data_IF_065217281438
#
_entry.id   IF_065217281438
#
_cell.length_a   1.000
_cell.length_b   1.000
_cell.length_c   1.000
_cell.angle_alpha   90.00
_cell.angle_beta   90.00
_cell.angle_gamma   90.00
#
_symmetry.space_group_name_H-M   'P 1'
#
loop_
_entity.id
_entity.type
_entity.pdbx_description
1 polymer ?
#
# COMPACT_ATOMS: atom_id res chain seq x y z
N UNK A 1 -15.56 -9.03 -6.90
CA UNK A 1 -15.42 -8.56 -5.59
C UNK A 1 -14.72 -9.73 -4.83
N UNK A 2 -13.45 -9.69 -4.73
CA UNK A 2 -12.37 -10.69 -3.87
C UNK A 2 -12.30 -10.34 -2.47
N UNK A 3 -13.18 -10.37 -1.97
CA UNK A 3 -13.34 -10.15 -0.32
C UNK A 3 -12.14 -10.91 0.43
N UNK A 4 -11.14 -10.39 0.79
CA UNK A 4 -10.18 -11.40 1.37
C UNK A 4 -10.41 -11.72 2.68
N UNK A 5 -10.85 -12.71 3.30
CA UNK A 5 -11.00 -13.34 4.33
C UNK A 5 -10.94 -12.61 5.51
N UNK A 6 -11.97 -12.46 6.70
CA UNK A 6 -12.29 -11.64 7.48
C UNK A 6 -11.58 -12.71 8.72
N UNK A 7 -11.34 -12.22 9.92
CA UNK A 7 -11.04 -13.54 10.67
C UNK A 7 -12.31 -13.33 11.68
N UNK A 8 -12.36 -14.32 12.29
CA UNK A 8 -13.90 -14.47 13.07
C UNK A 8 -13.98 -13.46 13.98
N UNK A 9 -14.82 -12.39 14.74
CA UNK A 9 -15.22 -11.89 15.64
C UNK A 9 -14.36 -10.94 16.41
N UNK A 10 -12.89 -10.75 15.94
CA UNK A 10 -11.85 -9.90 16.59
C UNK A 10 -11.89 -8.59 15.28
N UNK A 11 -12.44 -9.26 13.60
CA UNK A 11 -12.27 -8.03 13.38
C UNK A 11 -13.73 -6.88 13.14
N UNK A 12 -14.61 -7.86 13.75
CA UNK A 12 -15.75 -6.88 14.04
C UNK A 12 -15.81 -5.82 15.25
N UNK A 13 -14.77 -6.10 15.83
CA UNK A 13 -14.67 -5.42 17.28
C UNK A 13 -14.07 -3.82 16.69
N UNK A 14 -12.96 -4.15 15.88
CA UNK A 14 -11.72 -3.32 15.39
C UNK A 14 -12.73 -2.75 14.35
N UNK A 15 -14.00 -2.90 13.20
CA UNK A 15 -14.11 -2.06 12.47
C UNK A 15 -15.40 -1.43 13.27
N UNK A 16 -16.07 -1.89 14.33
CA UNK A 16 -16.80 -0.75 15.15
C UNK A 16 -16.51 0.51 15.83
N UNK A 17 -14.45 -0.09 16.18
CA UNK A 17 -13.43 1.23 16.44
C UNK A 17 -13.23 1.78 15.32
N UNK A 18 -13.17 1.60 14.04
CA UNK A 18 -12.69 1.83 12.92
C UNK A 18 -11.14 1.76 13.07
N UNK A 19 -10.53 1.06 13.55
CA UNK A 19 -8.71 0.59 13.80
C UNK A 19 -8.73 -0.33 12.94
N UNK A 20 -8.98 -0.45 11.87
CA UNK A 20 -8.60 -0.98 10.40
C UNK A 20 -7.51 -0.12 9.87
N UNK A 21 -6.70 -0.70 9.46
CA UNK A 21 -5.48 -0.03 8.33
C UNK A 21 -5.37 -0.84 7.11
N UNK A 22 -5.96 -0.13 6.04
CA UNK A 22 -6.51 -0.81 5.01
C UNK A 22 -5.41 -0.38 3.56
N UNK A 23 -4.77 -0.96 2.96
CA UNK A 23 -4.42 -0.24 1.74
C UNK A 23 -4.89 -0.90 0.32
N UNK A 24 -5.79 -0.14 -0.09
CA UNK A 24 -5.95 -0.97 -1.39
C UNK A 24 -5.19 -0.10 -2.67
N UNK A 25 -5.11 -1.02 -3.48
CA UNK A 25 -4.46 -1.11 -5.36
C UNK A 25 -5.38 -0.51 -5.65
N UNK A 26 -4.71 0.44 -6.69
CA UNK A 26 -5.48 1.38 -7.40
C UNK A 26 -5.57 0.32 -9.10
N UNK A 27 -4.87 -0.75 -9.40
CA UNK A 27 -4.68 -1.50 -10.66
C UNK A 27 -5.38 -2.23 -10.20
N UNK A 28 -5.57 -3.63 -9.20
CA UNK A 28 -6.16 -4.31 -9.22
C UNK A 28 -7.19 -4.63 -7.92
N UNK A 29 -7.58 -3.90 -7.85
CA UNK A 29 -8.91 -3.21 -6.87
C UNK A 29 -8.46 -4.33 -5.64
N UNK A 30 -7.43 -4.41 -5.03
CA UNK A 30 -7.19 -5.28 -4.17
C UNK A 30 -7.28 -4.57 -2.83
N UNK A 31 -7.55 -4.97 -1.95
CA UNK A 31 -7.93 -4.48 -0.79
C UNK A 31 -6.70 -5.21 0.50
N UNK A 32 -6.69 -5.18 1.21
CA UNK A 32 -5.08 -5.58 2.20
C UNK A 32 -6.16 -4.60 3.50
N UNK A 33 -6.48 -5.41 4.49
CA UNK A 33 -6.76 -4.75 5.98
C UNK A 33 -5.72 -5.53 6.99
N UNK A 34 -5.49 -4.52 7.49
CA UNK A 34 -4.42 -4.98 9.25
C UNK A 34 -5.72 -4.49 10.17
N UNK A 35 -5.80 -5.48 11.45
CA UNK A 35 -6.72 -5.07 12.67
C UNK A 35 -5.30 -4.71 13.40
N UNK A 36 -4.57 -3.44 13.03
CA UNK A 36 -3.60 -3.22 13.53
C UNK A 36 -3.62 -2.19 14.71
N UNK A 37 -2.56 -3.07 16.01
CA UNK A 37 -2.10 -1.41 16.83
C UNK A 37 -1.31 -0.56 16.63
N UNK A 38 -1.70 0.58 16.41
CA UNK A 38 -0.40 1.38 15.75
C UNK A 38 0.47 1.84 16.91
N UNK A 39 1.76 1.92 16.93
CA UNK A 39 2.85 1.90 17.59
C UNK A 39 3.37 3.64 17.44
N UNK A 40 3.02 3.77 15.79
CA UNK A 40 3.45 5.45 15.64
C UNK A 40 2.26 5.86 14.53
N UNK A 41 1.94 6.85 13.66
CA UNK A 41 1.91 7.68 12.94
C UNK A 41 3.07 9.21 12.84
N UNK A 42 3.65 9.04 11.84
CA UNK A 42 4.15 10.37 11.75
C UNK A 42 4.25 11.15 10.21
N UNK A 43 3.95 12.32 10.42
CA UNK A 43 3.52 13.08 9.04
C UNK A 43 4.16 13.71 9.02
N UNK A 44 5.23 14.18 7.79
CA UNK A 44 5.96 15.24 7.68
C UNK A 44 5.47 15.72 5.83
N UNK A 45 5.47 17.39 5.96
CA UNK A 45 4.89 18.26 4.91
C UNK A 45 6.14 18.45 4.59
N UNK A 46 6.94 18.27 3.64
CA UNK A 46 8.18 18.99 2.91
C UNK A 46 7.83 20.08 1.52
N UNK A 47 7.65 21.75 1.53
CA UNK A 47 7.77 22.54 0.68
C UNK A 47 8.88 22.67 0.04
N UNK A 48 9.44 22.54 -1.13
CA UNK A 48 10.21 22.90 -1.77
C UNK A 48 10.14 24.16 -2.94
N UNK A 49 11.32 24.75 -2.83
CA UNK A 49 11.06 26.00 -3.06
C UNK A 49 12.17 26.66 -3.94
N UNK A 50 12.87 26.79 -5.44
CA UNK A 50 13.61 27.57 -6.04
C UNK A 50 13.79 28.89 -5.91
N UNK A 51 14.86 29.37 -5.44
CA UNK A 51 15.48 30.61 -5.16
C UNK A 51 16.61 31.10 -5.90
N UNK A 52 16.33 32.55 -6.24
CA UNK A 52 17.54 32.86 -7.44
C UNK A 52 17.52 34.33 -7.19
N UNK A 53 18.85 34.43 -6.80
CA UNK A 53 19.58 35.95 -6.28
C UNK A 53 19.94 37.00 -7.69
N UNK A 54 19.21 37.67 -7.85
CA UNK A 54 19.42 38.96 -9.17
C UNK A 54 20.23 40.21 -8.43
N UNK A 55 21.59 39.99 -9.31
CA UNK A 55 22.41 41.71 -9.11
C UNK A 55 21.64 42.58 -8.93
N UNK A 56 22.06 43.33 -7.97
CA UNK A 56 21.46 44.58 -7.30
C UNK A 56 19.93 44.16 -6.63
N UNK A 57 19.70 43.61 -6.37
CA UNK A 57 18.53 42.87 -5.25
C UNK A 57 19.13 42.41 -3.80
N UNK A 58 18.51 43.13 -2.90
CA UNK A 58 18.99 41.99 -1.32
C UNK A 58 18.09 40.86 -1.24
N UNK A 59 16.51 40.76 -1.99
CA UNK A 59 16.25 39.90 -1.74
C UNK A 59 15.98 38.84 -2.93
N UNK A 60 15.60 37.57 -2.30
CA UNK A 60 15.46 36.41 -3.49
C UNK A 60 14.46 36.20 -3.84
N UNK A 61 14.66 36.13 -5.18
CA UNK A 61 12.89 35.69 -5.96
C UNK A 61 13.05 34.18 -5.77
N UNK A 62 11.49 33.60 -4.58
CA UNK A 62 12.04 32.43 -4.36
C UNK A 62 10.43 32.11 -5.13
N UNK A 63 10.93 30.82 -6.18
CA UNK A 63 9.59 30.14 -6.97
C UNK A 63 9.11 28.93 -6.27
N UNK A 64 7.60 28.70 -6.25
CA UNK A 64 7.22 27.44 -5.62
C UNK A 64 7.50 26.09 -6.40
N UNK A 65 8.21 25.24 -6.56
CA UNK A 65 7.62 24.04 -6.94
C UNK A 65 6.76 23.06 -6.29
N UNK A 66 6.59 22.77 -5.03
CA UNK A 66 5.66 21.68 -4.71
C UNK A 66 5.82 21.82 -3.51
N UNK A 67 4.66 21.21 -2.85
CA UNK A 67 4.29 20.17 -1.10
C UNK A 67 4.35 18.52 -1.21
N UNK A 68 5.33 18.14 -0.92
CA UNK A 68 5.42 16.62 -0.90
C UNK A 68 4.84 16.33 0.68
N UNK A 69 3.67 15.51 1.29
CA UNK A 69 3.24 14.59 2.12
C UNK A 69 3.94 13.66 2.66
N UNK A 70 4.68 13.01 3.41
CA UNK A 70 4.97 11.64 3.85
C UNK A 70 4.59 11.02 4.92
N UNK A 71 3.87 9.91 5.16
CA UNK A 71 3.50 9.00 6.64
C UNK A 71 4.70 8.26 6.70
N UNK A 72 5.18 8.19 7.51
CA UNK A 72 5.46 7.14 8.85
C UNK A 72 5.02 6.37 9.44
N UNK A 73 4.30 4.84 9.16
CA UNK A 73 3.68 4.20 9.94
C UNK A 73 4.41 3.33 10.46
N UNK A 74 4.23 2.37 11.97
CA UNK A 74 4.74 1.75 12.67
C UNK A 74 3.14 1.17 13.42
N UNK A 75 3.18 -0.59 13.34
CA UNK A 75 2.16 -1.05 13.45
C UNK A 75 2.61 -2.64 14.11
N UNK A 76 1.60 -3.20 15.09
CA UNK A 76 1.85 -4.58 15.28
C UNK A 76 0.92 -5.23 14.92
N UNK A 77 0.58 -6.33 14.53
CA UNK A 77 -0.58 -6.85 14.40
C UNK A 77 -0.51 -8.85 15.28
N UNK A 78 -1.06 -8.34 15.91
CA UNK A 78 -0.81 -10.03 16.99
C UNK A 78 -1.77 -10.95 16.42
N UNK A 79 -1.18 -12.13 16.22
CA UNK A 79 -2.08 -13.46 16.22
C UNK A 79 -2.71 -13.68 17.42
N UNK A 80 -3.66 -14.67 17.64
CA UNK A 80 -4.48 -15.15 18.46
C UNK A 80 -3.78 -17.22 18.20
N UNK A 81 -4.37 -17.29 17.36
CA UNK A 81 -4.37 -18.84 17.13
C UNK A 81 -3.50 -18.78 15.75
N UNK A 82 -2.65 -19.79 15.49
CA UNK A 82 -2.38 -20.60 14.14
C UNK A 82 -3.16 -19.81 12.61
N UNK A 83 -4.41 -19.93 12.72
CA UNK A 83 -5.30 -19.48 11.62
C UNK A 83 -5.22 -18.08 11.22
N UNK A 84 -5.21 -17.61 12.28
CA UNK A 84 -4.87 -15.90 12.34
C UNK A 84 -3.60 -15.48 11.54
N UNK A 85 -2.32 -16.28 12.52
CA UNK A 85 -1.04 -16.09 12.11
C UNK A 85 -0.94 -15.85 10.57
N UNK A 86 -1.15 -17.19 9.95
CA UNK A 86 -1.13 -17.73 9.20
C UNK A 86 -2.28 -16.49 7.94
N UNK A 87 -3.15 -16.08 8.20
CA UNK A 87 -3.95 -14.95 7.43
C UNK A 87 -3.14 -13.83 7.56
N UNK A 88 -2.18 -12.99 8.85
CA UNK A 88 -1.79 -11.80 9.03
C UNK A 88 -0.28 -12.37 8.03
N UNK A 89 0.34 -13.35 7.69
CA UNK A 89 1.32 -13.62 6.68
C UNK A 89 1.30 -13.64 5.47
N UNK A 90 -0.09 -14.48 5.14
CA UNK A 90 -0.60 -13.47 3.72
C UNK A 90 -1.03 -12.53 3.25
N UNK A 91 -1.59 -11.65 4.43
CA UNK A 91 -1.70 -10.37 3.94
C UNK A 91 -0.43 -9.40 4.13
N UNK A 92 0.32 -9.59 4.90
CA UNK A 92 2.06 -8.95 4.73
C UNK A 92 2.85 -9.44 3.05
N UNK A 93 2.64 -10.71 2.77
CA UNK A 93 2.44 -11.29 1.00
C UNK A 93 1.70 -10.50 0.60
N UNK A 94 0.79 -10.37 0.16
CA UNK A 94 0.04 -9.39 -0.66
C UNK A 94 0.07 -8.11 -0.26
N UNK A 95 0.18 -7.37 0.79
CA UNK A 95 0.95 -6.26 0.89
C UNK A 95 2.18 -5.67 0.04
N UNK A 96 3.43 -7.11 0.28
CA UNK A 96 4.81 -6.45 -0.34
C UNK A 96 3.86 -6.93 -1.89
N UNK A 97 3.16 -7.86 -2.22
CA UNK A 97 2.87 -7.81 -3.88
C UNK A 97 2.12 -6.28 -4.49
N UNK A 98 2.05 -5.75 -3.74
CA UNK A 98 0.88 -4.02 -4.13
C UNK A 98 2.47 -3.09 -3.98
N UNK A 99 3.44 -3.64 -3.86
CA UNK A 99 4.78 -2.55 -4.15
C UNK A 99 5.34 -2.82 -5.54
N UNK A 100 5.40 -4.04 -6.66
CA UNK A 100 5.82 -4.18 -8.08
C UNK A 100 3.85 -3.67 -8.79
N UNK A 101 4.97 -3.00 -10.00
CA UNK A 101 4.07 -2.85 -11.23
C UNK A 101 3.46 -3.85 -11.70
N UNK A 102 2.09 -3.38 -12.93
CA UNK A 102 1.50 -4.26 -13.81
C UNK A 102 2.46 -4.00 -15.13
N UNK A 103 2.80 -5.39 -15.40
CA UNK A 103 3.71 -4.90 -16.95
C UNK A 103 2.70 -5.26 -17.52
N UNK A 104 3.05 -5.01 -18.91
CA UNK A 104 2.04 -4.58 -20.67
C UNK A 104 2.12 -6.35 -20.36
N UNK A 105 1.40 -7.10 -20.60
CA UNK A 105 1.20 -8.51 -21.68
C UNK A 105 0.04 -8.45 -22.17
N UNK A 106 0.37 -7.74 -23.43
CA UNK A 106 -0.20 -7.43 -25.03
C UNK A 106 -0.05 -9.11 -25.65
N UNK A 107 -1.01 -9.66 -24.81
CA UNK A 107 -1.58 -10.74 -25.86
C UNK A 107 -1.84 -10.54 -27.06
N UNK A 108 -0.91 -10.49 -28.25
CA UNK A 108 -1.17 -9.95 -29.60
C UNK A 108 -1.65 -11.51 -29.87
N UNK A 109 -2.80 -11.83 -29.79
CA UNK A 109 -3.73 -12.51 -30.53
C UNK A 109 -3.53 -12.74 -32.19
N UNK A 110 -2.55 -12.68 -32.94
CA UNK A 110 -1.98 -13.04 -34.05
C UNK A 110 -2.99 -14.70 -34.59
N UNK A 111 -4.59 -14.16 -35.07
CA UNK A 111 -5.59 -15.27 -35.37
C UNK A 111 -5.19 -15.62 -36.93
N UNK A 112 -4.04 -16.43 -37.17
CA UNK A 112 -3.90 -17.09 -38.31
C UNK A 112 -4.38 -18.20 -37.67
N UNK A 113 -5.22 -19.32 -37.99
CA UNK A 113 -5.82 -20.45 -38.49
C UNK A 113 -4.85 -22.04 -38.13
N UNK A 114 -3.73 -21.28 -38.19
CA UNK A 114 -2.18 -22.52 -38.13
C UNK A 114 -1.24 -21.96 -37.95
N UNK A 115 -0.95 -20.74 -37.13
CA UNK A 115 0.49 -20.71 -36.43
C UNK A 115 0.31 -20.91 -35.00
N UNK A 116 1.10 -21.39 -34.50
CA UNK A 116 1.60 -21.39 -33.18
C UNK A 116 1.33 -20.26 -32.15
N UNK A 117 0.51 -20.14 -31.28
CA UNK A 117 0.49 -19.27 -30.11
C UNK A 117 1.22 -18.95 -29.70
N UNK A 118 2.56 -18.15 -30.19
CA UNK A 118 3.49 -17.28 -29.52
C UNK A 118 3.13 -16.18 -28.55
N UNK A 119 2.54 -16.30 -26.84
CA UNK A 119 2.72 -15.19 -26.48
C UNK A 119 3.58 -14.68 -26.05
N UNK A 120 3.96 -13.45 -26.64
CA UNK A 120 5.01 -12.47 -26.37
C UNK A 120 4.95 -11.37 -25.16
N UNK A 121 5.61 -12.14 -23.80
CA UNK A 121 4.93 -10.99 -22.72
C UNK A 121 5.92 -10.42 -22.98
N UNK A 122 6.06 -9.06 -22.94
CA UNK A 122 6.95 -7.86 -23.31
C UNK A 122 6.98 -7.55 -21.49
N UNK A 123 7.76 -8.14 -20.77
CA UNK A 123 8.16 -8.38 -19.50
C UNK A 123 8.70 -6.65 -19.46
N UNK A 124 9.39 -6.04 -20.04
CA UNK A 124 10.27 -4.72 -19.74
C UNK A 124 9.07 -3.59 -20.41
N UNK A 125 8.01 -3.66 -20.34
CA UNK A 125 7.07 -2.79 -20.77
C UNK A 125 6.49 -2.25 -19.42
N UNK A 126 6.40 -1.57 -18.49
CA UNK A 126 5.73 -0.84 -17.12
C UNK A 126 4.40 -0.58 -17.53
N UNK A 127 3.39 -1.28 -17.59
CA UNK A 127 1.78 -0.37 -17.64
C UNK A 127 1.16 0.30 -16.58
N UNK A 128 1.19 0.09 -15.40
CA UNK A 128 0.58 0.84 -14.28
C UNK A 128 1.72 1.08 -13.54
N UNK A 129 1.99 2.34 -12.76
CA UNK A 129 2.78 2.38 -11.50
C UNK A 129 1.93 1.77 -10.53
N UNK A 130 2.73 1.09 -8.96
CA UNK A 130 1.93 0.59 -7.74
C UNK A 130 1.32 2.24 -7.37
N UNK A 131 0.19 2.04 -7.60
CA UNK A 131 -0.35 3.25 -6.58
C UNK A 131 -1.39 2.75 -5.94
N UNK A 132 -1.30 3.47 -4.39
CA UNK A 132 -2.53 2.62 -3.58
C UNK A 132 -3.19 3.90 -2.50
N UNK A 133 -4.11 3.49 -2.06
CA UNK A 133 -4.69 3.97 -1.55
C UNK A 133 -4.75 3.39 -0.13
N UNK A 134 -4.01 4.85 1.51
CA UNK A 134 -4.14 4.36 2.31
C UNK A 134 -5.39 4.78 3.13
N UNK A 135 -5.86 4.13 3.90
CA UNK A 135 -6.96 5.35 5.25
C UNK A 135 -6.75 3.96 6.13
N UNK A 136 -6.91 4.95 7.55
CA UNK A 136 -6.93 4.65 8.43
C UNK A 136 -7.57 5.41 9.66
N UNK A 137 -9.00 4.43 9.90
CA UNK A 137 -10.31 5.11 10.56
C UNK A 137 -10.10 6.97 10.38
N UNK A 138 -10.57 7.56 11.22
CA UNK A 138 -10.42 9.22 10.53
C UNK A 138 -9.32 10.15 10.68
N UNK A 139 -8.02 9.40 10.68
CA UNK A 139 -6.48 10.11 10.61
C UNK A 139 -6.15 9.90 9.59
N UNK A 140 -6.41 8.93 8.27
CA UNK A 140 -5.73 8.82 7.01
C UNK A 140 -6.75 8.79 6.35
N UNK A 141 -7.12 9.49 5.74
CA UNK A 141 -8.86 9.77 4.92
C UNK A 141 -8.60 10.88 3.79
N UNK A 142 -9.27 10.69 2.97
CA UNK A 142 -9.79 11.70 1.23
C UNK A 142 -10.18 12.84 2.30
N UNK A 143 -10.07 14.02 2.07
CA UNK A 143 -10.59 15.26 2.62
C UNK A 143 -11.72 15.53 1.83
N UNK A 144 -11.90 15.08 0.52
CA UNK A 144 -13.38 15.16 -0.44
C UNK A 144 -14.13 14.19 0.27
N UNK A 145 -13.63 12.53 0.20
CA UNK A 145 -14.31 11.60 0.37
C UNK A 145 -13.79 11.00 1.55
N UNK A 146 -14.91 10.76 2.59
CA UNK A 146 -13.87 9.89 3.68
C UNK A 146 -14.42 8.69 3.58
N UNK A 147 -14.70 8.06 2.32
CA UNK A 147 -14.93 6.59 2.36
C UNK A 147 -13.43 6.50 1.43
N UNK A 148 -13.06 7.15 0.53
CA UNK A 148 -11.77 7.04 0.45
C UNK A 148 -10.58 7.38 1.11
N UNK A 149 -9.59 6.35 0.77
CA UNK A 149 -8.53 6.23 1.64
C UNK A 149 -7.43 7.52 0.81
N UNK A 150 -6.15 8.14 1.71
CA UNK A 150 -5.45 8.79 1.45
C UNK A 150 -4.40 7.86 -0.34
N UNK A 151 -4.61 8.73 -1.49
CA UNK A 151 -4.37 8.07 -2.48
C UNK A 151 -2.20 8.52 -2.36
N UNK A 152 -1.50 7.13 -3.01
CA UNK A 152 0.15 7.50 -2.17
C UNK A 152 0.60 6.62 -2.96
N UNK A 153 1.66 6.49 -2.64
CA UNK A 153 2.62 5.23 -3.22
C UNK A 153 3.67 4.66 -2.07
N UNK A 154 4.00 3.40 -1.44
CA UNK A 154 4.67 3.16 -0.23
C UNK A 154 6.17 3.04 -1.19
N UNK A 155 7.02 3.69 -0.71
CA UNK A 155 8.65 3.81 -0.72
C UNK A 155 9.62 2.91 -0.05
N UNK A 156 9.00 2.42 1.07
CA UNK A 156 9.48 1.47 2.02
C UNK A 156 8.60 0.77 2.53
N UNK A 157 8.82 -1.04 2.99
CA UNK A 157 8.19 -1.60 3.26
C UNK A 157 8.79 -2.52 4.38
N UNK A 158 8.84 -3.17 5.56
CA UNK A 158 9.50 -3.37 6.73
C UNK A 158 8.35 -4.50 7.11
N UNK A 159 8.83 -5.80 7.60
CA UNK A 159 8.24 -6.41 8.95
C UNK A 159 8.96 -7.22 8.70
N UNK A 160 8.63 -7.30 10.65
CA UNK A 160 9.49 -8.04 11.39
C UNK A 160 8.94 -9.17 12.26
N UNK A 161 8.67 -10.67 12.31
CA UNK A 161 8.20 -11.42 12.51
C UNK A 161 8.72 -11.69 14.38
N UNK A 162 7.71 -11.20 15.41
CA UNK A 162 8.25 -11.42 16.90
C UNK A 162 8.69 -12.50 17.15
N UNK A 163 9.98 -13.32 16.92
CA UNK A 163 10.35 -14.77 17.43
C UNK A 163 10.27 -15.11 18.75
N UNK A 164 10.33 -13.91 19.90
CA UNK A 164 10.10 -13.93 20.90
C UNK A 164 9.64 -14.21 22.01
N UNK A 165 8.08 -13.95 21.00
CA UNK A 165 6.43 -14.09 21.43
C UNK A 165 5.90 -15.95 21.16
N UNK A 166 6.77 -16.54 20.47
CA UNK A 166 7.29 -17.75 19.80
C UNK A 166 6.15 -18.09 18.33
N UNK A 167 6.46 -19.36 18.07
CA UNK A 167 5.66 -19.12 16.66
C UNK A 167 5.00 -20.23 16.75
N UNK A 168 3.71 -20.30 15.83
CA UNK A 168 2.74 -21.41 15.65
C UNK A 168 3.35 -22.74 14.71
N UNK A 169 3.27 -23.75 15.17
CA UNK A 169 4.06 -25.25 14.78
C UNK A 169 2.24 -25.44 13.86
N UNK A 170 2.56 -25.78 12.62
CA UNK A 170 1.52 -26.68 12.23
C UNK A 170 1.95 -28.56 12.37
N UNK A 171 1.16 -28.93 13.26
CA UNK A 171 1.49 -30.39 13.87
C UNK A 171 0.53 -30.92 12.26
N UNK A 172 2.09 -31.52 11.83
CA UNK A 172 1.55 -32.39 10.07
C UNK A 172 0.75 -33.63 11.28
#
# INVERSE_FOLDING_TARGET
>A
YMTFYRGPVAASYGEDIGAVLSFKSMITELEVQFLAYLESINQTFNSTWNTEQVYGRNDDIATFQGTKRSYNISWTVPARNAQEAEINLKNCGFLAQLLYPQYNTDRQSVSQANAPKFISQNALSISKPPLIRLKFANLIVNSQDNDLGLLGYITNLSWTPNIEMGMFTQNK
#
